data_IF_571123659955
#
_entry.id   IF_571123659955
#
_cell.length_a   1.000
_cell.length_b   1.000
_cell.length_c   1.000
_cell.angle_alpha   90.00
_cell.angle_beta   90.00
_cell.angle_gamma   90.00
#
_symmetry.space_group_name_H-M   'P 1'
#
loop_
_entity.id
_entity.type
_entity.pdbx_description
1 polymer ?
#
# COMPACT_ATOMS: atom_id res chain seq x y z
N UNK A 1 10.44 4.41 -21.02
CA UNK A 1 9.51 3.82 -21.04
C UNK A 1 8.31 4.02 -20.43
N UNK A 2 7.18 3.84 -21.30
CA UNK A 2 5.60 3.97 -20.75
C UNK A 2 5.19 2.96 -19.69
N UNK A 3 4.14 3.24 -18.77
CA UNK A 3 3.56 1.85 -18.13
C UNK A 3 3.14 0.40 -18.94
N UNK A 4 2.80 1.05 -20.29
CA UNK A 4 2.12 0.27 -20.96
C UNK A 4 3.52 -0.97 -21.14
N UNK A 5 4.62 -0.21 -21.94
CA UNK A 5 5.92 -1.27 -22.28
C UNK A 5 6.07 -1.94 -21.06
N UNK A 6 6.54 -1.06 -19.81
CA UNK A 6 6.71 -1.79 -18.30
C UNK A 6 6.02 -3.55 -18.21
N UNK A 7 4.81 -2.86 -18.33
CA UNK A 7 3.44 -4.31 -18.21
C UNK A 7 4.03 -5.25 -19.68
N UNK A 8 4.32 -5.47 -20.68
CA UNK A 8 4.40 -5.72 -21.40
C UNK A 8 5.51 -6.40 -21.59
N UNK A 9 7.04 -6.01 -21.03
CA UNK A 9 8.44 -6.42 -21.24
C UNK A 9 8.05 -7.27 -19.69
N UNK A 10 7.11 -6.80 -18.59
CA UNK A 10 6.90 -8.26 -17.97
C UNK A 10 5.98 -9.48 -17.99
N UNK A 11 5.12 -8.94 -18.54
CA UNK A 11 4.29 -10.16 -19.36
C UNK A 11 4.90 -11.66 -19.96
N UNK A 12 6.43 -10.87 -20.84
CA UNK A 12 6.98 -11.79 -21.80
C UNK A 12 7.77 -12.41 -20.96
N UNK A 13 8.13 -12.38 -19.55
CA UNK A 13 8.81 -12.95 -18.48
C UNK A 13 8.35 -14.18 -17.85
N UNK A 14 9.20 -15.25 -16.92
CA UNK A 14 8.82 -15.85 -16.10
C UNK A 14 8.06 -14.88 -15.05
N UNK A 15 7.52 -14.80 -14.38
CA UNK A 15 6.99 -14.10 -13.37
C UNK A 15 6.87 -14.69 -11.74
N UNK A 16 7.34 -14.12 -11.00
CA UNK A 16 7.21 -14.34 -9.15
C UNK A 16 6.32 -13.07 -8.34
N UNK A 17 5.82 -13.09 -7.62
CA UNK A 17 5.32 -12.32 -6.47
C UNK A 17 3.76 -12.11 -7.26
N UNK A 18 3.26 -11.15 -6.08
CA UNK A 18 1.95 -10.70 -6.76
C UNK A 18 2.00 -9.12 -6.55
N UNK A 19 0.47 -8.45 -6.69
CA UNK A 19 0.07 -7.55 -6.78
C UNK A 19 -1.44 -7.73 -5.99
N UNK A 20 -1.26 -7.03 -4.40
CA UNK A 20 -3.06 -6.78 -3.96
C UNK A 20 -3.04 -5.40 -4.09
N UNK A 21 -4.71 -5.59 -3.84
CA UNK A 21 -5.23 -4.55 -4.47
C UNK A 21 -5.88 -4.13 -2.98
N UNK A 22 -5.50 -2.91 -2.33
CA UNK A 22 -5.78 -2.15 -0.78
C UNK A 22 -6.58 -1.01 -1.41
N UNK A 23 -7.54 -0.93 -0.30
CA UNK A 23 -8.47 0.24 -0.87
C UNK A 23 -8.06 1.20 0.80
N UNK A 24 -8.32 2.17 0.29
CA UNK A 24 -7.79 3.48 1.59
C UNK A 24 -9.15 4.68 1.74
N UNK A 25 -9.10 4.94 2.43
CA UNK A 25 -9.96 6.21 3.14
C UNK A 25 -9.85 7.16 3.66
N UNK A 26 -9.48 8.17 3.95
CA UNK A 26 -9.28 9.50 4.44
C UNK A 26 -10.64 10.26 5.43
N UNK A 27 -10.40 10.01 6.30
CA UNK A 27 -11.19 10.63 7.44
C UNK A 27 -11.85 11.96 7.54
N UNK A 28 -10.73 12.84 7.23
CA UNK A 28 -11.21 13.87 7.36
C UNK A 28 -11.99 14.81 5.62
N UNK A 29 -11.63 14.14 4.82
CA UNK A 29 -12.60 14.40 3.72
C UNK A 29 -13.42 13.19 3.02
N UNK A 30 -13.08 12.21 3.69
CA UNK A 30 -14.19 11.06 2.75
C UNK A 30 -13.75 10.09 1.57
N UNK A 31 -12.58 11.01 1.08
CA UNK A 31 -12.05 10.48 -0.43
C UNK A 31 -11.31 8.95 -0.04
N UNK A 32 -11.80 8.27 -1.18
CA UNK A 32 -11.92 7.04 -0.90
C UNK A 32 -10.63 6.72 -2.23
N UNK A 33 -10.00 5.83 -2.07
CA UNK A 33 -9.34 5.21 -3.54
C UNK A 33 -8.89 3.75 -2.96
N UNK A 34 -7.48 3.17 -4.37
CA UNK A 34 -7.31 1.86 -4.44
C UNK A 34 -5.88 2.13 -4.63
N UNK A 35 -4.90 1.46 -3.95
CA UNK A 35 -3.67 0.94 -4.39
C UNK A 35 -3.35 -0.20 -4.76
N UNK A 36 -2.88 -0.68 -5.88
CA UNK A 36 -1.77 -2.00 -5.93
C UNK A 36 -0.49 -2.02 -5.26
N UNK A 37 -0.67 -2.62 -4.25
CA UNK A 37 0.50 -2.90 -3.42
C UNK A 37 1.35 -4.42 -3.46
N UNK A 38 2.66 -4.62 -3.45
CA UNK A 38 3.26 -5.61 -3.32
C UNK A 38 4.39 -5.42 -5.02
N UNK A 39 4.85 -6.56 -5.04
CA UNK A 39 6.00 -6.98 -5.94
C UNK A 39 6.00 -7.96 -7.38
N UNK A 40 6.09 -7.46 -8.20
CA UNK A 40 6.14 -8.87 -9.35
C UNK A 40 7.53 -9.02 -9.77
N UNK A 41 7.97 -9.94 -10.17
CA UNK A 41 9.49 -10.10 -10.56
C UNK A 41 9.76 -10.74 -11.60
N UNK A 42 9.93 -10.02 -13.12
CA UNK A 42 10.37 -11.33 -14.18
C UNK A 42 11.63 -11.60 -14.57
N UNK A 43 11.61 -12.83 -14.86
CA UNK A 43 13.35 -13.51 -14.51
C UNK A 43 13.17 -13.96 -15.74
N UNK A 44 14.20 -13.95 -16.90
CA UNK A 44 14.45 -13.93 -18.05
C UNK A 44 15.92 -14.64 -18.43
N UNK A 45 16.37 -15.58 -18.80
CA UNK A 45 17.54 -16.54 -18.61
C UNK A 45 18.70 -15.75 -19.95
N UNK A 46 19.81 -15.34 -19.11
CA UNK A 46 20.96 -14.59 -19.60
C UNK A 46 20.64 -13.14 -19.59
N UNK A 47 19.94 -12.36 -19.06
CA UNK A 47 18.87 -10.91 -18.78
C UNK A 47 18.90 -10.81 -17.60
N UNK A 48 18.99 -9.58 -16.90
CA UNK A 48 18.67 -9.30 -15.65
C UNK A 48 17.37 -9.33 -15.12
N UNK A 49 17.00 -9.41 -13.84
CA UNK A 49 15.83 -9.37 -13.31
C UNK A 49 14.98 -8.23 -13.26
N UNK A 50 13.71 -7.95 -13.54
CA UNK A 50 13.01 -7.08 -13.43
C UNK A 50 11.78 -7.05 -11.82
N UNK A 51 12.03 -5.73 -11.84
CA UNK A 51 11.31 -5.43 -10.57
C UNK A 51 10.22 -4.42 -10.50
N UNK A 52 9.27 -4.47 -11.08
CA UNK A 52 8.14 -4.03 -10.55
C UNK A 52 7.31 -3.97 -9.19
N UNK A 53 7.87 -2.56 -8.63
CA UNK A 53 7.13 -2.51 -7.31
C UNK A 53 6.30 -1.57 -7.31
N UNK A 54 5.03 -2.05 -6.96
CA UNK A 54 3.70 -1.21 -6.57
C UNK A 54 3.51 -0.54 -5.48
N UNK A 55 3.59 0.34 -4.69
CA UNK A 55 2.67 0.78 -3.25
C UNK A 55 3.87 0.60 -2.63
N UNK A 56 3.82 1.61 -1.39
CA UNK A 56 4.83 1.66 -0.23
C UNK A 56 4.30 0.72 0.79
N UNK A 57 5.43 -0.94 0.71
CA UNK A 57 4.80 -1.39 1.41
C UNK A 57 4.90 -1.08 2.81
N UNK A 58 4.04 -0.75 3.43
CA UNK A 58 4.17 -1.01 4.95
C UNK A 58 4.20 -2.57 5.45
N UNK A 59 5.40 -2.55 6.06
CA UNK A 59 6.13 -3.32 7.03
C UNK A 59 7.24 -3.03 7.32
N UNK A 60 7.47 -2.47 8.48
CA UNK A 60 8.80 -2.61 9.03
C UNK A 60 10.56 -2.49 8.88
N UNK A 61 10.88 -1.80 7.63
CA UNK A 61 12.30 -1.35 7.85
C UNK A 61 12.64 -0.11 8.47
N UNK A 62 13.15 -0.15 9.17
CA UNK A 62 13.57 0.73 10.54
C UNK A 62 14.61 1.63 9.35
N UNK A 63 15.57 1.36 8.51
CA UNK A 63 16.44 2.37 7.48
C UNK A 63 15.77 3.09 6.83
N UNK A 64 14.28 3.08 6.35
CA UNK A 64 13.79 3.12 5.01
C UNK A 64 12.80 4.63 5.29
N UNK A 65 12.95 5.38 6.45
CA UNK A 65 11.82 6.52 6.49
C UNK A 65 10.68 6.52 6.02
N UNK A 66 9.42 5.74 5.89
CA UNK A 66 8.39 5.66 5.32
C UNK A 66 8.04 7.39 4.97
N UNK A 67 7.47 7.29 3.98
CA UNK A 67 6.16 8.21 3.09
C UNK A 67 5.22 7.73 3.69
N UNK A 68 4.79 8.79 4.88
CA UNK A 68 3.35 8.75 5.43
C UNK A 68 2.58 9.08 4.49
N UNK A 69 1.54 7.49 4.23
CA UNK A 69 0.38 7.90 3.13
C UNK A 69 -0.51 9.49 3.37
N UNK A 70 -0.58 10.12 2.33
CA UNK A 70 -1.01 11.11 3.08
C UNK A 70 -2.40 11.45 1.56
N UNK A 71 -3.77 12.04 1.90
CA UNK A 71 -4.58 12.52 1.14
C UNK A 71 -4.32 13.36 0.44
N UNK A 72 -4.43 12.83 -1.40
CA UNK A 72 -4.15 13.86 -2.09
C UNK A 72 -4.59 14.79 -2.40
N UNK A 73 -6.20 14.68 -1.49
CA UNK A 73 -7.04 15.91 -2.02
C UNK A 73 -6.97 16.52 -0.47
N UNK A 74 -6.32 16.44 0.48
CA UNK A 74 -6.54 17.26 1.65
C UNK A 74 -5.66 17.04 2.75
N UNK A 75 -3.98 16.85 1.95
CA UNK A 75 -2.68 16.31 2.94
C UNK A 75 -3.29 15.60 4.16
N UNK A 76 -4.11 15.32 4.51
CA UNK A 76 -4.24 14.81 6.06
C UNK A 76 -3.50 13.32 5.80
N UNK A 77 -2.78 12.94 7.07
CA UNK A 77 -1.91 11.37 7.10
C UNK A 77 -3.49 10.96 7.95
N UNK A 78 -4.23 11.22 8.62
CA UNK A 78 -5.20 9.88 8.89
C UNK A 78 -5.87 9.27 7.88
N UNK A 79 -5.80 8.57 8.13
CA UNK A 79 -5.62 7.67 6.33
C UNK A 79 -5.94 6.16 6.97
N UNK A 80 -6.95 5.68 6.62
CA UNK A 80 -7.26 4.07 7.15
C UNK A 80 -7.42 3.15 5.97
N UNK A 81 -6.59 1.89 5.97
CA UNK A 81 -7.18 0.49 5.04
C UNK A 81 -8.63 0.14 5.48
N UNK A 82 -9.01 -0.06 3.84
CA UNK A 82 -10.28 -1.05 4.47
C UNK A 82 -10.29 -2.25 4.02
N UNK A 83 -11.02 -3.28 4.50
CA UNK A 83 -11.22 -4.29 4.18
C UNK A 83 -12.74 -4.56 3.50
N UNK A 84 -13.15 -4.52 2.99
CA UNK A 84 -14.73 -4.93 2.33
C UNK A 84 -14.69 -6.42 2.47
N UNK A 85 -15.74 -6.87 3.36
CA UNK A 85 -16.02 -8.55 3.08
C UNK A 85 -16.28 -8.86 1.55
N UNK A 86 -16.10 -9.66 0.92
CA UNK A 86 -16.69 -10.28 -0.47
C UNK A 86 -17.47 -10.57 -0.59
N UNK A 87 -18.69 -10.61 0.83
CA UNK A 87 -20.07 -10.99 0.77
C UNK A 87 -20.22 -10.27 1.88
N UNK A 88 -21.32 -9.16 1.74
CA UNK A 88 -21.94 -9.12 2.92
C UNK A 88 -23.13 -9.47 3.08
N UNK A 89 -23.43 -10.34 3.63
CA UNK A 89 -24.48 -10.73 4.64
C UNK A 89 -25.67 -9.72 4.26
N UNK A 90 -26.73 -9.49 3.89
CA UNK A 90 -27.65 -8.45 4.51
C UNK A 90 -27.76 -8.60 5.44
N UNK A 91 -27.51 -7.75 6.73
CA UNK A 91 -27.77 -7.40 7.84
C UNK A 91 -26.36 -7.45 8.64
N UNK A 92 -25.34 -7.84 8.35
CA UNK A 92 -24.28 -7.56 8.85
C UNK A 92 -23.32 -6.56 9.52
N UNK A 93 -23.48 -5.87 10.62
CA UNK A 93 -23.31 -4.86 11.38
C UNK A 93 -21.51 -4.62 10.91
N UNK A 94 -21.22 -3.30 10.26
CA UNK A 94 -20.18 -2.59 9.73
C UNK A 94 -19.30 -2.61 11.05
N UNK A 95 -18.76 -3.38 11.21
CA UNK A 95 -17.34 -3.65 12.11
C UNK A 95 -16.17 -3.18 12.01
N UNK A 96 -16.07 -2.22 12.97
CA UNK A 96 -14.44 -1.58 13.10
C UNK A 96 -13.21 -2.42 13.25
N UNK A 97 -13.54 -3.78 13.89
CA UNK A 97 -12.41 -4.91 13.93
C UNK A 97 -11.81 -5.10 12.36
N UNK A 98 -12.39 -4.73 11.13
CA UNK A 98 -11.72 -4.83 9.93
C UNK A 98 -11.43 -3.39 9.43
N UNK A 99 -11.41 -2.33 10.42
CA UNK A 99 -10.59 -1.10 10.19
C UNK A 99 -9.30 -0.84 10.90
N UNK A 100 -7.88 -0.86 9.87
CA UNK A 100 -6.76 -0.89 10.84
C UNK A 100 -6.61 0.37 10.55
N UNK A 101 -5.82 1.16 11.91
CA UNK A 101 -5.37 2.86 11.83
C UNK A 101 -3.90 2.57 11.24
N UNK A 102 -3.77 3.08 9.87
CA UNK A 102 -2.13 3.08 9.54
C UNK A 102 -1.94 4.29 10.51
N UNK A 103 -1.11 4.15 11.92
CA UNK A 103 -0.93 4.59 12.61
C UNK A 103 0.59 5.24 12.06
N UNK A 104 0.71 6.56 12.17
CA UNK A 104 1.81 7.61 12.22
C UNK A 104 2.42 7.66 13.06
N UNK A 105 3.42 6.80 13.60
CA UNK A 105 4.58 7.23 14.44
C UNK A 105 5.03 7.97 14.71
N UNK A 106 4.54 9.37 15.39
CA UNK A 106 5.16 10.30 15.94
C UNK A 106 6.37 9.56 16.92
N UNK A 107 7.69 9.76 16.80
CA UNK A 107 8.76 9.48 17.61
C UNK A 107 8.59 10.45 18.67
N UNK A 108 7.62 10.06 19.89
CA UNK A 108 7.99 10.96 21.09
C UNK A 108 9.48 10.65 21.15
N UNK A 109 10.53 11.61 20.79
CA UNK A 109 11.18 11.93 21.74
C UNK A 109 11.29 12.21 22.87
N UNK A 110 11.12 10.97 23.83
CA UNK A 110 11.87 11.63 25.52
C UNK A 110 12.73 12.45 25.59
N UNK A 111 12.73 13.78 25.39
CA UNK A 111 14.07 14.32 26.11
C UNK A 111 14.28 13.97 27.75
N UNK A 112 15.21 12.78 27.51
CA UNK A 112 15.77 12.31 28.93
C UNK A 112 17.39 13.70 28.67
N UNK A 113 17.56 14.37 29.03
CA UNK A 113 18.92 16.12 29.76
C UNK A 113 18.35 15.96 31.33
N UNK A 114 19.20 14.83 31.98
CA UNK A 114 20.16 15.85 32.88
C UNK A 114 18.82 16.66 33.98
#
# INVERSE_FOLDING_TARGET
MNIAEVMAEIENRKKTGDLIKKRFTCIHCGKTWIEFVGVVVGHKDGLEDMYLRVGAESENCFACKWRALKCENCSANDIYEVTFPKEIQEGTPLSFKSIKKVANHRANTASLEV
#
